data_IF_390478297794
#
_entry.id   IF_390478297794
#
_cell.length_a   1.000
_cell.length_b   1.000
_cell.length_c   1.000
_cell.angle_alpha   90.00
_cell.angle_beta   90.00
_cell.angle_gamma   90.00
#
_symmetry.space_group_name_H-M   'P 1'
#
loop_
_entity.id
_entity.type
_entity.pdbx_description
1 polymer ?
#
# COMPACT_ATOMS: atom_id res chain seq x y z
N UNK A 1 -4.70 13.70 -15.32
CA UNK A 1 -3.13 14.24 -14.20
C UNK A 1 -2.36 13.20 -13.66
N UNK A 2 -1.06 13.78 -13.72
CA UNK A 2 0.10 12.89 -13.90
C UNK A 2 0.11 12.14 -12.72
N UNK A 3 0.55 10.73 -12.25
CA UNK A 3 0.29 9.59 -11.34
C UNK A 3 1.93 10.28 -10.05
N UNK A 4 1.47 11.01 -8.97
CA UNK A 4 2.20 11.21 -8.54
C UNK A 4 3.01 10.08 -7.10
N UNK A 5 4.47 9.87 -7.16
CA UNK A 5 4.36 8.94 -5.77
C UNK A 5 5.03 9.44 -5.01
N UNK A 6 5.31 8.95 -3.92
CA UNK A 6 6.11 9.48 -2.81
C UNK A 6 6.94 8.18 -2.49
N UNK A 7 8.29 8.58 -2.96
CA UNK A 7 9.51 7.34 -2.31
C UNK A 7 9.96 7.93 -1.04
N UNK A 8 10.82 6.75 -0.20
CA UNK A 8 10.93 7.46 1.02
C UNK A 8 12.15 5.68 1.19
N UNK A 9 13.33 6.40 1.40
CA UNK A 9 14.48 5.86 1.52
C UNK A 9 15.46 6.53 2.36
N UNK A 10 16.51 6.30 3.44
CA UNK A 10 17.71 6.50 3.83
C UNK A 10 18.54 7.26 3.08
N UNK A 11 18.85 6.26 2.09
CA UNK A 11 19.99 6.63 0.75
C UNK A 11 19.30 7.14 0.12
N UNK A 12 19.78 8.68 0.00
CA UNK A 12 19.67 9.47 -1.29
C UNK A 12 20.08 8.86 -2.64
N UNK A 13 21.05 7.90 -2.26
CA UNK A 13 21.71 7.24 -3.51
C UNK A 13 20.32 6.64 -4.56
N UNK A 14 19.32 5.64 -3.81
CA UNK A 14 18.85 5.04 -4.22
C UNK A 14 17.63 6.00 -4.41
N UNK A 15 17.30 6.85 -3.43
CA UNK A 15 16.20 7.99 -3.78
C UNK A 15 16.04 8.38 -5.56
N UNK A 16 18.04 9.42 -5.58
CA UNK A 16 18.06 9.73 -7.01
C UNK A 16 18.05 8.61 -7.96
N UNK A 17 18.15 7.15 -7.67
CA UNK A 17 18.65 6.54 -8.68
C UNK A 17 16.76 6.45 -9.14
N UNK A 18 15.91 5.83 -8.51
CA UNK A 18 14.47 5.67 -8.41
C UNK A 18 13.75 6.79 -9.40
N UNK A 19 14.14 7.47 -8.15
CA UNK A 19 13.41 8.85 -8.98
C UNK A 19 13.70 9.14 -10.39
N UNK A 20 14.92 9.02 -10.99
CA UNK A 20 15.31 9.05 -12.54
C UNK A 20 14.54 8.44 -13.14
N UNK A 21 14.45 6.82 -12.65
CA UNK A 21 13.54 5.89 -13.74
C UNK A 21 12.30 6.21 -13.33
N UNK A 22 11.62 6.32 -12.26
CA UNK A 22 10.21 6.52 -12.63
C UNK A 22 10.02 8.22 -13.16
N UNK A 23 10.88 9.05 -12.90
CA UNK A 23 10.16 10.41 -13.98
C UNK A 23 10.25 9.85 -15.22
N UNK A 24 11.54 9.15 -15.88
CA UNK A 24 11.89 8.61 -17.64
C UNK A 24 10.38 8.00 -17.84
N UNK A 25 9.59 7.37 -16.69
CA UNK A 25 8.58 6.09 -17.11
C UNK A 25 7.35 7.64 -16.92
N UNK A 26 7.49 8.37 -16.81
CA UNK A 26 6.29 9.71 -16.80
C UNK A 26 5.31 9.83 -15.42
N UNK A 27 6.26 9.45 -14.61
CA UNK A 27 5.85 9.65 -12.97
C UNK A 27 5.72 10.75 -12.37
N UNK A 28 5.20 11.37 -11.61
CA UNK A 28 5.58 12.29 -10.57
C UNK A 28 6.09 11.91 -9.49
N UNK A 29 7.51 12.38 -9.07
CA UNK A 29 8.11 11.96 -8.12
C UNK A 29 8.22 12.98 -6.84
N UNK A 30 7.99 12.96 -5.75
CA UNK A 30 8.57 13.10 -4.40
C UNK A 30 9.32 12.37 -3.68
N UNK A 31 10.59 12.62 -3.15
CA UNK A 31 11.12 11.71 -2.33
C UNK A 31 11.19 12.39 -0.84
N UNK A 32 11.62 11.98 -0.04
CA UNK A 32 11.51 11.68 1.75
C UNK A 32 12.54 10.87 2.16
N UNK A 33 13.95 11.62 2.81
CA UNK A 33 15.08 10.93 3.09
C UNK A 33 15.02 10.41 4.55
N UNK A 34 13.56 10.77 5.40
CA UNK A 34 13.00 9.89 6.69
C UNK A 34 11.88 9.69 7.17
N UNK A 35 11.66 9.34 7.90
CA UNK A 35 9.95 9.00 8.25
C UNK A 35 9.28 10.68 8.48
N UNK A 36 9.83 11.07 9.51
CA UNK A 36 9.51 12.67 9.67
C UNK A 36 9.16 13.29 8.35
N UNK A 37 9.91 13.14 7.14
CA UNK A 37 10.04 14.27 5.99
C UNK A 37 8.74 13.52 5.01
N UNK A 38 8.75 12.13 4.74
CA UNK A 38 7.48 11.23 4.63
C UNK A 38 5.84 12.12 5.13
N UNK A 39 6.28 12.04 6.62
CA UNK A 39 4.73 12.34 7.14
C UNK A 39 4.40 13.20 6.48
N UNK A 40 5.54 14.40 6.92
CA UNK A 40 5.15 15.81 6.62
C UNK A 40 4.69 16.08 4.99
N UNK A 41 5.44 15.16 4.22
CA UNK A 41 4.97 15.12 2.72
C UNK A 41 3.43 14.81 2.12
N UNK A 42 3.18 13.72 2.81
CA UNK A 42 1.61 13.33 2.85
C UNK A 42 0.52 13.84 3.75
N UNK A 43 1.13 14.81 4.34
CA UNK A 43 -0.02 15.81 4.92
C UNK A 43 -0.22 17.18 4.06
N UNK A 44 0.72 17.78 2.86
CA UNK A 44 1.24 18.78 2.52
C UNK A 44 0.31 18.44 0.62
N UNK A 45 0.43 17.33 0.51
CA UNK A 45 -0.11 16.43 -0.44
C UNK A 45 -0.65 15.49 -1.15
N UNK A 46 -1.12 15.00 -1.92
CA UNK A 46 -1.34 13.89 -2.19
C UNK A 46 -1.31 13.24 -3.33
N UNK A 47 -0.80 11.56 -2.98
CA UNK A 47 -0.29 10.31 -3.53
C UNK A 47 -0.92 9.41 -3.81
N UNK A 48 -0.52 8.98 -5.25
CA UNK A 48 -1.25 7.80 -5.31
C UNK A 48 -0.90 6.54 -4.77
N UNK A 49 0.44 6.27 -5.20
CA UNK A 49 1.14 5.12 -4.32
C UNK A 49 2.79 6.23 -3.22
N UNK A 50 2.49 5.29 -2.10
CA UNK A 50 3.41 5.57 -1.29
C UNK A 50 4.77 4.34 -1.01
N UNK A 51 6.07 4.24 -1.65
CA UNK A 51 7.07 3.40 -1.67
C UNK A 51 7.68 3.91 -0.56
N UNK A 52 7.79 2.74 0.55
CA UNK A 52 8.70 3.01 1.36
C UNK A 52 9.46 1.78 1.87
N UNK A 53 11.18 2.19 1.80
CA UNK A 53 11.93 1.59 2.84
C UNK A 53 11.70 0.67 3.67
N UNK A 54 12.26 -0.41 4.11
CA UNK A 54 11.99 -1.11 4.93
C UNK A 54 12.50 -1.12 6.53
N UNK A 55 14.40 -0.72 6.41
CA UNK A 55 15.06 -0.14 6.68
C UNK A 55 15.09 1.22 6.86
N UNK A 56 15.31 2.20 7.46
CA UNK A 56 15.78 3.27 7.55
C UNK A 56 16.74 3.98 8.90
N UNK A 57 16.32 5.18 9.17
CA UNK A 57 16.71 5.72 10.47
C UNK A 57 16.23 4.48 11.91
N UNK A 58 15.39 3.99 11.50
CA UNK A 58 14.96 2.97 12.86
C UNK A 58 14.36 1.55 11.96
N UNK A 59 14.38 0.55 13.07
CA UNK A 59 13.25 -0.51 12.09
C UNK A 59 11.81 -0.07 11.69
N UNK A 60 11.07 0.39 12.52
CA UNK A 60 9.69 0.35 12.59
C UNK A 60 9.41 2.18 11.57
N UNK A 61 10.32 2.59 10.70
CA UNK A 61 10.53 3.76 10.68
C UNK A 61 9.61 3.89 9.32
N UNK A 62 9.57 2.87 8.40
CA UNK A 62 8.69 2.09 7.08
C UNK A 62 7.59 2.00 7.45
N UNK A 63 7.48 1.76 8.30
CA UNK A 63 6.33 1.02 8.39
C UNK A 63 5.21 1.96 8.76
N UNK A 64 5.40 2.80 10.33
CA UNK A 64 5.00 4.11 10.13
C UNK A 64 5.17 4.84 9.20
N UNK A 65 5.57 5.20 7.94
CA UNK A 65 5.16 6.30 7.05
C UNK A 65 3.78 5.19 5.87
N UNK A 66 4.26 3.51 5.83
CA UNK A 66 2.99 2.92 5.01
C UNK A 66 1.84 3.16 6.15
N UNK A 67 1.86 3.04 7.74
CA UNK A 67 0.56 3.04 8.66
C UNK A 67 -0.12 4.30 8.34
N UNK A 68 0.34 5.59 8.26
CA UNK A 68 0.03 7.02 7.98
C UNK A 68 -0.31 7.44 6.51
N UNK A 69 0.51 6.56 5.69
CA UNK A 69 -0.17 7.03 4.20
C UNK A 69 -1.44 5.96 3.82
N UNK A 70 -1.87 4.87 4.71
CA UNK A 70 -3.15 4.23 4.93
C UNK A 70 -4.34 5.13 5.60
N UNK A 71 -3.41 5.73 6.82
CA UNK A 71 -4.42 6.41 7.48
C UNK A 71 -4.94 7.83 6.52
N UNK A 72 -4.68 8.00 5.37
CA UNK A 72 -5.33 9.15 4.25
C UNK A 72 -6.56 9.00 3.78
N UNK A 73 -7.18 9.76 3.48
CA UNK A 73 -9.06 9.84 2.94
C UNK A 73 -8.65 9.49 1.95
N UNK A 74 -7.52 9.89 0.87
CA UNK A 74 -7.37 9.59 -0.56
C UNK A 74 -6.94 7.85 -0.78
N UNK A 75 -6.42 7.12 -0.20
CA UNK A 75 -6.01 6.17 0.19
C UNK A 75 -5.07 5.50 -0.90
N UNK A 76 -4.31 6.10 -0.65
CA UNK A 76 -3.10 5.86 -1.88
C UNK A 76 -2.51 4.29 -1.49
N UNK A 77 -1.77 3.20 -2.53
CA UNK A 77 -1.48 2.49 -3.07
C UNK A 77 -0.33 2.74 -1.96
N UNK A 78 0.30 1.27 -1.69
CA UNK A 78 1.46 1.00 -0.73
C UNK A 78 2.20 0.30 -0.89
N UNK A 79 3.37 0.47 -1.14
CA UNK A 79 4.61 -0.73 -1.10
C UNK A 79 6.11 -0.43 -0.09
N UNK A 80 5.91 -1.87 0.75
CA UNK A 80 7.53 -1.82 1.28
C UNK A 80 8.62 -1.98 0.12
N UNK A 81 9.78 -1.93 0.32
CA UNK A 81 11.31 -1.44 -0.52
C UNK A 81 11.89 -2.44 0.84
N UNK A 82 11.91 -3.38 0.34
CA UNK A 82 13.48 -4.32 1.36
C UNK A 82 14.41 -5.21 0.56
N UNK A 83 15.81 -5.26 1.45
CA UNK A 83 16.71 -6.04 1.12
C UNK A 83 16.55 -7.90 1.32
N UNK A 84 15.24 -8.01 2.53
CA UNK A 84 14.95 -8.93 2.64
C UNK A 84 13.50 -9.09 2.00
N UNK A 85 12.80 -10.61 1.35
CA UNK A 85 11.49 -11.51 1.88
C UNK A 85 11.21 -11.21 3.06
N UNK A 86 9.98 -10.82 3.25
CA UNK A 86 9.25 -10.27 4.08
C UNK A 86 8.87 -11.84 5.24
N UNK A 87 9.69 -11.89 6.27
CA UNK A 87 9.35 -13.27 7.32
C UNK A 87 7.83 -13.11 7.33
N UNK A 88 7.70 -14.58 7.20
CA UNK A 88 6.14 -14.96 7.02
C UNK A 88 5.16 -15.08 8.03
N UNK A 89 5.82 -14.09 9.30
CA UNK A 89 4.65 -13.94 10.54
C UNK A 89 4.13 -12.32 10.53
N UNK A 90 4.87 -11.56 10.13
CA UNK A 90 4.67 -10.16 10.98
C UNK A 90 3.82 -8.98 9.98
N UNK A 91 4.16 -9.33 8.48
CA UNK A 91 3.73 -8.62 7.71
C UNK A 91 2.57 -8.69 6.79
N UNK A 92 2.25 -10.04 6.63
CA UNK A 92 0.90 -10.85 6.29
C UNK A 92 -0.55 -9.83 7.48
N UNK A 93 -0.10 -9.18 8.24
CA UNK A 93 -1.40 -8.38 8.65
C UNK A 93 -1.75 -7.81 8.03
N UNK A 94 -1.42 -7.17 6.34
CA UNK A 94 -1.90 -6.57 5.75
C UNK A 94 -1.38 -5.03 5.76
N UNK A 95 -0.55 -4.56 6.23
CA UNK A 95 -0.42 -3.06 6.51
C UNK A 95 0.89 -2.87 5.20
N UNK A 96 1.07 -3.30 3.96
CA UNK A 96 1.15 -2.71 3.15
C UNK A 96 0.49 -3.91 1.88
N UNK A 97 0.23 -2.83 0.80
CA UNK A 97 -0.47 -3.75 -0.63
C UNK A 97 0.41 -4.37 -1.14
N UNK A 98 1.85 -3.78 -1.57
CA UNK A 98 2.74 -5.02 -2.12
C UNK A 98 4.29 -4.87 -1.34
N UNK A 99 4.99 -5.66 -1.63
CA UNK A 99 6.27 -6.16 -1.43
C UNK A 99 7.14 -5.96 -2.33
N UNK A 100 8.59 -4.97 -2.45
CA UNK A 100 9.61 -4.90 -3.83
C UNK A 100 10.75 -5.68 -2.53
N UNK A 101 11.31 -6.69 -3.66
CA UNK A 101 12.51 -7.43 -2.82
C UNK A 101 13.75 -6.52 -3.72
N UNK A 102 14.31 -6.32 -3.44
CA UNK A 102 15.72 -5.32 -3.29
C UNK A 102 16.53 -7.01 -3.85
N UNK A 103 17.52 -7.09 -4.83
CA UNK A 103 17.24 -5.93 -6.39
C UNK A 103 16.13 -6.17 -7.11
N UNK A 104 15.70 -5.04 -7.89
CA UNK A 104 14.47 -5.35 -8.59
C UNK A 104 14.88 -4.50 -9.55
N UNK A 105 14.74 -4.93 -10.96
CA UNK A 105 15.07 -4.32 -12.37
C UNK A 105 14.18 -3.38 -12.44
N UNK A 106 14.66 -1.82 -13.07
CA UNK A 106 14.14 -1.19 -13.44
C UNK A 106 12.49 -1.37 -13.97
N UNK A 107 12.61 -2.14 -15.04
CA UNK A 107 11.21 -2.87 -15.85
C UNK A 107 10.54 -3.15 -14.87
N UNK A 108 10.67 -4.05 -14.29
CA UNK A 108 9.68 -4.86 -12.91
C UNK A 108 8.81 -3.91 -12.17
N UNK A 109 9.75 -3.28 -11.32
CA UNK A 109 9.75 -1.76 -10.85
C UNK A 109 8.90 -1.04 -11.41
N UNK A 110 8.37 -0.43 -12.10
CA UNK A 110 7.72 -0.20 -13.68
C UNK A 110 6.66 -0.24 -13.20
N UNK A 111 6.36 -2.07 -14.06
CA UNK A 111 5.17 -2.84 -14.35
C UNK A 111 4.44 -3.00 -12.98
N UNK A 112 5.09 -3.11 -11.87
CA UNK A 112 4.72 -3.74 -10.60
C UNK A 112 3.85 -2.28 -9.79
N UNK A 113 4.83 -0.80 -10.00
CA UNK A 113 3.84 0.03 -9.88
C UNK A 113 2.75 0.41 -10.66
N UNK A 114 2.75 0.16 -11.86
CA UNK A 114 1.65 0.55 -12.81
C UNK A 114 0.14 -0.40 -12.71
N UNK A 115 0.34 -1.58 -12.33
CA UNK A 115 -0.08 -2.95 -11.61
C UNK A 115 -1.25 -2.24 -10.24
N UNK A 116 -0.73 -1.98 -9.37
CA UNK A 116 -1.00 -1.62 -8.24
C UNK A 116 -1.67 0.10 -8.19
N UNK A 117 -1.01 0.83 -9.19
CA UNK A 117 -1.82 2.04 -9.59
C UNK A 117 -3.51 1.68 -10.38
N UNK A 118 -3.00 0.66 -11.21
CA UNK A 118 -4.27 -0.02 -11.87
C UNK A 118 -5.12 -0.64 -10.88
N UNK A 119 -4.77 -1.41 -10.50
CA UNK A 119 -5.97 -1.96 -9.59
C UNK A 119 -6.55 -0.90 -8.40
N UNK A 120 -5.92 -0.21 -7.67
CA UNK A 120 -6.30 1.18 -7.06
C UNK A 120 -7.82 1.57 -7.80
N UNK A 121 -7.23 2.24 -9.01
CA UNK A 121 -7.83 2.66 -10.08
C UNK A 121 -9.56 2.54 -10.33
N UNK A 122 -9.53 0.79 -10.14
CA UNK A 122 -10.48 -0.02 -10.79
C UNK A 122 -11.20 0.03 -9.43
N UNK A 123 -10.64 -0.63 -8.16
CA UNK A 123 -11.13 -0.16 -6.86
C UNK A 123 -11.93 0.92 -6.31
N UNK A 124 -11.73 2.35 -6.43
CA UNK A 124 -11.91 3.61 -6.65
C UNK A 124 -13.38 3.49 -7.46
N UNK A 125 -13.13 3.40 -8.73
CA UNK A 125 -14.50 3.23 -9.82
C UNK A 125 -15.46 2.24 -9.33
N UNK A 126 -15.35 1.07 -9.14
CA UNK A 126 -15.95 0.22 -8.58
C UNK A 126 -16.92 0.99 -6.98
N UNK A 127 -16.23 0.98 -6.38
CA UNK A 127 -16.76 2.28 -4.91
C UNK A 127 -17.76 3.33 -5.37
N UNK A 128 -17.11 3.86 -6.49
CA UNK A 128 -17.89 5.37 -7.13
C UNK A 128 -19.57 4.69 -7.79
N UNK A 129 -18.98 3.46 -8.07
CA UNK A 129 -20.42 2.74 -9.11
C UNK A 129 -21.63 1.99 -8.28
N UNK A 130 -21.04 1.78 -6.87
CA UNK A 130 -22.14 1.52 -6.16
C UNK A 130 -23.15 2.19 -5.45
N UNK A 131 -24.64 2.50 -6.14
CA UNK A 131 -25.39 3.40 -5.52
C UNK A 131 -25.47 3.53 -3.50
N UNK A 132 -25.64 4.40 -3.43
CA UNK A 132 -25.74 4.93 -2.08
C UNK A 132 -26.88 3.54 -1.07
N UNK A 133 -27.92 2.87 -1.36
CA UNK A 133 -28.44 2.09 -0.85
C UNK A 133 -27.95 0.81 -0.35
N UNK A 134 -27.19 0.44 -0.63
CA UNK A 134 -26.95 -1.06 0.21
C UNK A 134 -25.92 -0.94 1.36
N UNK A 135 -25.91 0.59 2.10
CA UNK A 135 -24.85 0.54 2.96
C UNK A 135 -25.49 0.41 4.38
N UNK A 136 -26.74 -0.42 4.58
CA UNK A 136 -27.64 0.09 5.86
C UNK A 136 -27.82 -1.39 6.19
N UNK A 137 -27.64 -3.03 5.56
CA UNK A 137 -28.36 -4.07 4.95
C UNK A 137 -27.22 -4.99 5.94
N UNK A 138 -26.52 -5.21 6.25
CA UNK A 138 -25.64 -6.64 6.54
C UNK A 138 -25.12 -6.32 7.68
N UNK A 139 -25.87 -5.95 8.58
CA UNK A 139 -25.44 -6.28 10.10
C UNK A 139 -26.65 -6.99 10.99
N UNK A 140 -27.53 -7.14 10.61
CA UNK A 140 -28.51 -8.04 11.97
C UNK A 140 -28.81 -9.38 10.79
N UNK A 141 -28.28 -10.63 10.80
CA UNK A 141 -28.95 -11.82 10.83
C UNK A 141 -27.91 -12.69 11.15
N UNK A 142 -27.20 -12.63 12.34
CA UNK A 142 -27.27 -14.36 12.61
C UNK A 142 -28.11 -14.29 14.17
N UNK A 143 -29.22 -14.62 14.06
CA UNK A 143 -29.98 -15.10 15.25
C UNK A 143 -30.89 -16.14 15.01
N UNK A 144 -30.35 -17.58 15.91
CA UNK A 144 -31.33 -18.39 15.78
C UNK A 144 -32.23 -18.85 14.27
N UNK A 145 -31.43 -20.45 13.92
CA UNK A 145 -32.05 -21.97 14.79
C UNK A 145 -32.12 -22.88 14.09
N UNK A 146 -32.33 -23.92 14.84
CA UNK A 146 -32.91 -25.20 14.40
C UNK A 146 -31.96 -26.38 13.61
N UNK A 147 -31.53 -27.66 13.93
CA UNK A 147 -31.82 -28.59 14.34
C UNK A 147 -31.80 -29.10 12.93
N UNK A 148 -30.96 -30.33 12.53
CA UNK A 148 -31.11 -31.43 12.50
C UNK A 148 -29.90 -33.11 13.38
N UNK A 149 -30.93 -33.70 13.59
CA UNK A 149 -30.46 -35.08 14.45
C UNK A 149 -29.32 -36.26 13.13
N UNK A 150 -28.76 -37.18 14.01
CA UNK A 150 -28.73 -38.44 14.19
C UNK A 150 -27.51 -38.86 14.57
N UNK A 151 -27.86 -39.69 15.97
CA UNK A 151 -27.74 -41.01 16.00
C UNK A 151 -26.09 -41.73 15.87
N UNK A 152 -25.33 -42.91 15.97
CA UNK A 152 -24.93 -43.68 16.65
C UNK A 152 -24.01 -44.27 17.82
N UNK A 153 -24.07 -44.91 18.58
CA UNK A 153 -24.29 -46.06 19.07
C UNK A 153 -22.62 -46.47 19.17
N UNK A 154 -21.99 -46.84 20.32
CA UNK A 154 -21.53 -48.27 21.15
C UNK A 154 -21.36 -47.85 22.76
#
# INVERSE_FOLDING_TARGET
MKQRILLVDDDLTVLLTLKAVLELNHFEVDTASSAAEALKCLKSRTYQLVISDSHMEHKDAGLTVIRAAKAQSYAPATAMFSAEPPDGHDWRGGEAESFLVKPIGTEELVRHIQQMLSSRAQAQAARAAQPAGERGAASTAMAGSSSFERRKAS
#
